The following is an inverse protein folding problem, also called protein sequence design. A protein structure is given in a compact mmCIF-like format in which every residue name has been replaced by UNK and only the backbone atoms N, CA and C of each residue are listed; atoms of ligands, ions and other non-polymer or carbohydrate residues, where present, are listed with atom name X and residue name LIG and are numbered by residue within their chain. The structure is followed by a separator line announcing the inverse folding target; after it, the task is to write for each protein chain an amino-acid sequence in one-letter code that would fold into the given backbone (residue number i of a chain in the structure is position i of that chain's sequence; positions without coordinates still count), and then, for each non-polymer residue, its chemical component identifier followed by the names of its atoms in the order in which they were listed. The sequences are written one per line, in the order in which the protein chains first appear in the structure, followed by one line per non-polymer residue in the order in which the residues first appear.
data_IF_249422080003
#
_entry.id   IF_249422080003
#
_cell.length_a   1.000
_cell.length_b   1.000
_cell.length_c   1.000
_cell.angle_alpha   90.00
_cell.angle_beta   90.00
_cell.angle_gamma   90.00
#
_symmetry.space_group_name_H-M   'P 1'
#
loop_
_entity.id
_entity.type
_entity.pdbx_description
1 polymer ?
#
# COMPACT_ATOMS: atom_id res chain seq x y z
N UNK A 1 -2.40 14.27 -0.54
CA UNK A 1 -3.59 13.81 -1.72
C UNK A 1 -3.48 12.32 -1.84
N UNK A 2 -1.86 11.14 -1.96
CA UNK A 2 -2.61 10.10 -2.13
C UNK A 2 -3.10 9.55 -0.89
N UNK A 3 -2.98 9.14 0.24
CA UNK A 3 -3.33 9.53 1.10
C UNK A 3 -5.08 9.16 1.03
N UNK A 4 -5.51 10.54 0.87
CA UNK A 4 -7.38 11.03 0.52
C UNK A 4 -7.99 9.56 -0.50
N UNK A 5 -7.11 9.36 -1.78
CA UNK A 5 -7.10 8.65 -2.38
C UNK A 5 -7.21 6.98 -2.26
N UNK A 6 -6.43 6.86 -1.26
CA UNK A 6 -6.45 5.57 -1.06
C UNK A 6 -7.43 5.42 -0.17
N UNK A 7 -8.07 6.31 0.81
CA UNK A 7 -9.18 6.26 1.78
C UNK A 7 -10.84 6.21 0.63
N UNK A 8 -10.42 6.88 -0.39
CA UNK A 8 -12.07 6.92 -0.86
C UNK A 8 -12.04 5.10 -2.23
N UNK A 9 -10.57 5.41 -2.46
CA UNK A 9 -10.60 3.26 -3.05
C UNK A 9 -10.70 2.70 -2.15
N UNK A 10 -10.66 2.11 -0.42
CA UNK A 10 -10.94 1.76 0.21
C UNK A 10 -12.63 1.72 0.31
N UNK A 11 -13.30 3.39 0.41
CA UNK A 11 -14.49 2.86 0.81
C UNK A 11 -15.41 2.65 -0.49
N UNK A 12 -14.56 2.99 -1.66
CA UNK A 12 -15.71 2.58 -2.97
C UNK A 12 -15.12 0.90 -2.99
N UNK A 13 -14.19 0.58 -2.46
CA UNK A 13 -13.94 -1.22 -2.50
C UNK A 13 -15.19 -2.29 -1.29
N UNK A 14 -14.94 -1.10 -0.07
CA UNK A 14 -15.93 -1.63 0.48
C UNK A 14 -17.48 -1.53 0.23
N UNK A 15 -17.97 -0.90 -0.47
CA UNK A 15 -19.46 -1.19 -1.06
C UNK A 15 -19.69 -2.07 -2.65
N UNK A 16 -18.17 -2.14 -3.17
CA UNK A 16 -18.61 -3.04 -4.31
C UNK A 16 -18.73 -4.80 -3.31
N UNK A 17 -19.50 -4.68 -4.57
CA UNK A 17 -19.91 -6.49 -3.51
C UNK A 17 -18.60 -7.03 -3.14
N UNK A 18 -18.20 -8.00 -2.98
CA UNK A 18 -17.74 -9.04 -2.20
C UNK A 18 -17.24 -9.57 -3.40
N UNK A 19 -17.44 -10.17 -4.24
CA UNK A 19 -16.88 -10.80 -5.68
C UNK A 19 -15.91 -10.16 -5.71
N UNK A 20 -15.71 -8.66 -5.47
CA UNK A 20 -13.95 -7.97 -6.30
C UNK A 20 -12.94 -7.75 -5.59
N UNK A 21 -13.45 -8.02 -3.78
CA UNK A 21 -12.57 -7.66 -2.80
C UNK A 21 -12.21 -9.11 -1.93
N UNK A 22 -13.71 -9.79 -1.93
CA UNK A 22 -13.58 -11.17 -1.52
C UNK A 22 -13.99 -10.99 0.16
N UNK A 23 -13.00 -10.02 0.59
CA UNK A 23 -13.15 -9.91 2.18
C UNK A 23 -13.17 -8.36 2.76
N UNK A 24 -13.76 -8.19 4.09
CA UNK A 24 -13.61 -6.93 4.07
C UNK A 24 -12.16 -6.48 4.99
N UNK A 25 -11.41 -7.66 5.10
CA UNK A 25 -9.98 -6.85 5.40
C UNK A 25 -9.46 -6.23 4.12
N UNK A 26 -9.58 -6.68 3.01
CA UNK A 26 -8.82 -5.37 2.12
C UNK A 26 -8.91 -4.33 1.87
N UNK A 27 -10.19 -4.06 1.93
CA UNK A 27 -10.42 -2.55 1.89
C UNK A 27 -9.88 -1.51 3.56
N UNK A 28 -10.34 -2.27 4.25
CA UNK A 28 -9.74 -1.71 5.47
C UNK A 28 -8.37 -1.79 5.74
N UNK A 29 -7.61 -2.83 5.52
CA UNK A 29 -6.28 -2.61 5.26
C UNK A 29 -5.72 -1.35 4.14
N UNK A 30 -6.15 -1.25 3.13
CA UNK A 30 -6.08 -0.36 2.16
C UNK A 30 -6.44 0.96 2.72
N UNK A 31 -7.54 1.09 3.99
CA UNK A 31 -7.94 2.54 4.75
C UNK A 31 -6.70 3.37 5.90
N UNK A 32 -6.30 1.80 6.08
CA UNK A 32 -5.51 2.20 7.11
C UNK A 32 -3.98 2.56 6.90
N UNK A 33 -3.96 2.01 5.75
CA UNK A 33 -2.52 2.79 4.73
C UNK A 33 -2.83 3.52 4.55
N UNK A 34 -4.02 4.23 3.87
CA UNK A 34 -4.56 5.53 3.26
C UNK A 34 -4.05 6.95 4.70
N UNK A 35 -4.82 6.28 5.91
CA UNK A 35 -4.44 7.08 6.71
C UNK A 35 -2.97 7.43 7.39
N UNK A 36 -2.12 6.42 6.92
CA UNK A 36 -0.83 6.21 7.55
C UNK A 36 0.23 6.99 6.33
N UNK A 37 -0.21 7.52 5.36
CA UNK A 37 0.17 8.33 4.63
C UNK A 37 -0.16 9.58 4.62
N UNK A 38 -1.38 9.67 5.19
CA UNK A 38 -1.86 11.23 5.54
C UNK A 38 -0.91 11.20 7.14
N UNK A 39 -0.77 10.84 7.58
CA UNK A 39 -0.34 10.88 9.28
C UNK A 39 1.89 11.08 8.95
N UNK A 40 2.10 10.65 8.06
CA UNK A 40 3.46 10.07 7.31
C UNK A 40 4.11 11.46 6.58
N UNK A 41 2.52 12.31 6.23
CA UNK A 41 3.02 13.45 5.03
C UNK A 41 3.05 14.96 6.37
N UNK A 42 2.32 14.44 7.07
CA UNK A 42 2.01 15.64 8.08
C UNK A 42 3.15 15.76 9.41
N UNK A 43 4.01 14.78 9.33
CA UNK A 43 5.01 14.60 10.59
C UNK A 43 6.26 14.86 9.66
N UNK A 44 7.23 14.92 9.14
CA UNK A 44 8.73 14.73 8.69
C UNK A 44 9.36 14.07 9.30
N UNK A 45 10.12 13.20 8.60
CA UNK A 45 11.34 12.01 8.63
C UNK A 45 12.49 12.60 9.17
N UNK A 46 13.02 11.91 10.00
CA UNK A 46 14.39 12.35 10.27
C UNK A 46 15.12 11.99 9.07
N UNK A 47 16.79 12.65 8.86
CA UNK A 47 17.46 12.51 8.46
C UNK A 47 18.32 11.09 8.13
N UNK A 48 18.58 10.65 6.91
CA UNK A 48 18.81 9.24 6.97
C UNK A 48 20.00 9.31 6.00
N UNK A 49 20.95 8.21 5.73
CA UNK A 49 22.13 7.83 4.78
C UNK A 49 22.04 9.53 4.05
N UNK A 50 22.86 10.10 4.96
CA UNK A 50 23.24 11.61 4.80
C UNK A 50 22.39 12.42 3.91
N UNK A 51 21.32 11.96 3.87
CA UNK A 51 20.39 13.02 3.19
C UNK A 51 19.16 14.03 4.46
N UNK A 52 19.16 15.25 3.93
CA UNK A 52 19.21 15.72 3.38
C UNK A 52 21.17 16.29 3.09
N UNK A 53 21.62 16.55 2.05
CA UNK A 53 23.23 16.94 2.07
C UNK A 53 23.77 17.65 3.68
N UNK A 54 24.52 17.16 4.07
CA UNK A 54 24.90 17.94 5.23
C UNK A 54 24.59 17.35 6.97
N UNK A 55 23.54 16.07 6.68
CA UNK A 55 23.32 15.49 7.98
C UNK A 55 23.81 14.25 8.24
N UNK A 56 24.08 14.25 9.33
CA UNK A 56 24.58 12.45 9.36
C UNK A 56 23.76 11.28 8.42
N UNK A 57 24.50 10.09 8.88
CA UNK A 57 23.73 9.33 7.97
C UNK A 57 23.13 7.96 9.03
N UNK A 58 22.93 8.67 10.48
CA UNK A 58 21.77 8.22 11.25
C UNK A 58 21.33 9.29 12.58
N UNK A 59 20.47 9.67 12.71
CA UNK A 59 20.36 10.66 13.90
C UNK A 59 20.99 10.03 15.15
N UNK A 60 21.53 10.67 15.82
CA UNK A 60 21.81 10.56 17.60
C UNK A 60 20.62 10.02 18.16
N UNK A 61 19.50 10.29 18.07
CA UNK A 61 18.54 10.26 18.58
C UNK A 61 17.04 10.34 17.74
N UNK A 62 16.37 9.53 17.61
CA UNK A 62 15.01 9.52 16.64
C UNK A 62 13.97 11.40 17.43
N UNK A 63 13.30 12.11 16.68
CA UNK A 63 12.87 13.14 17.06
C UNK A 63 11.46 12.56 16.77
N UNK A 64 10.26 13.53 17.89
CA UNK A 64 8.95 13.20 17.96
C UNK A 64 8.49 12.82 16.52
N UNK A 65 8.53 13.62 15.95
CA UNK A 65 8.17 13.80 14.30
C UNK A 65 8.29 12.73 13.72
N UNK A 66 9.98 12.84 13.36
CA UNK A 66 10.30 11.30 12.73
C UNK A 66 9.93 9.92 13.38
N UNK A 67 9.62 9.71 14.43
CA UNK A 67 9.23 8.93 15.14
C UNK A 67 7.57 8.38 15.30
N UNK A 68 6.85 9.11 15.33
CA UNK A 68 5.88 9.69 14.15
C UNK A 68 5.52 9.27 13.01
N UNK A 69 6.30 9.88 12.13
CA UNK A 69 6.66 9.37 10.92
C UNK A 69 6.54 7.92 10.55
N UNK A 70 7.20 7.04 11.00
CA UNK A 70 7.97 5.83 11.07
C UNK A 70 6.49 5.13 11.48
N UNK A 71 5.85 5.28 12.60
CA UNK A 71 5.02 4.82 13.19
C UNK A 71 3.65 4.69 11.78
N UNK A 72 3.66 6.15 11.63
CA UNK A 72 2.56 6.37 10.51
C UNK A 72 2.60 5.41 9.12
N UNK A 73 3.83 5.10 9.27
CA UNK A 73 4.40 4.33 7.82
C UNK A 73 4.29 2.86 8.07
N UNK A 74 4.04 2.78 9.09
CA UNK A 74 3.96 0.46 9.18
C UNK A 74 2.82 0.42 8.45
N UNK A 75 1.40 1.03 8.48
CA UNK A 75 0.07 0.43 7.47
C UNK A 75 0.52 0.48 6.61
N UNK A 76 0.97 1.63 5.72
CA UNK A 76 1.53 1.55 4.16
C UNK A 76 2.39 0.23 3.76
N UNK A 77 3.40 -0.15 4.23
CA UNK A 77 4.42 -1.11 4.11
C UNK A 77 4.76 -2.40 4.67
N UNK A 78 3.27 -2.68 5.29
CA UNK A 78 2.90 -3.53 6.45
C UNK A 78 1.41 -4.15 5.71
N UNK A 79 0.69 -3.03 5.35
CA UNK A 79 -0.99 -3.10 5.17
C UNK A 79 -0.94 -3.59 4.10
N UNK A 80 -0.31 -2.57 3.00
CA UNK A 80 -0.56 -3.05 2.14
C UNK A 80 -0.27 -4.70 1.35
N UNK A 81 1.17 -5.06 1.59
CA UNK A 81 1.22 -6.57 1.52
C UNK A 81 0.33 -7.28 1.94
N UNK A 82 0.03 -6.87 3.41
CA UNK A 82 -0.92 -8.12 4.09
C UNK A 82 -2.62 -7.99 3.50
N UNK A 83 -2.91 -6.80 2.77
CA UNK A 83 -3.86 -6.56 1.66
C UNK A 83 -3.57 -7.49 0.50
N UNK A 84 -2.53 -7.44 -0.21
CA UNK A 84 -2.60 -8.48 -1.14
C UNK A 84 -2.49 -9.79 -0.96
N UNK A 85 -1.85 -9.75 0.42
CA UNK A 85 -1.85 -11.67 0.67
C UNK A 85 -3.31 -11.99 0.82
N UNK A 86 -3.66 -11.04 1.74
CA UNK A 86 -5.94 -11.39 1.74
C UNK A 86 -6.39 -11.73 0.43
N UNK A 87 -5.93 -10.78 -0.41
CA UNK A 87 -6.85 -10.78 -1.56
C UNK A 87 -6.40 -12.18 -2.19
N UNK A 88 -4.80 -13.04 -2.32
CA UNK A 88 -4.22 -13.61 -2.82
C UNK A 88 -4.89 -15.11 -2.26
N UNK A 89 -4.88 -14.91 -0.80
CA UNK A 89 -5.77 -16.29 -0.02
C UNK A 89 -7.61 -16.61 -0.65
N UNK A 90 -8.32 -15.17 -0.81
CA UNK A 90 -9.12 -15.54 -1.34
C UNK A 90 -9.81 -16.20 -2.87
N UNK A 91 -8.79 -15.71 -3.26
CA UNK A 91 -8.34 -15.56 -5.61
C UNK A 91 -8.12 -17.18 -5.62
N UNK A 92 -7.27 -17.74 -4.62
CA UNK A 92 -7.10 -19.15 -4.60
C UNK A 92 -8.47 -19.86 -3.91
N UNK A 93 -9.16 -19.89 -3.09
CA UNK A 93 -10.10 -20.31 -2.35
C UNK A 93 -11.22 -20.40 -3.65
N UNK A 94 -11.58 -19.14 -4.51
CA UNK A 94 -12.39 -18.89 -5.36
C UNK A 94 -12.21 -19.34 -6.40
N UNK A 95 -10.45 -20.25 -6.76
CA UNK A 95 -9.94 -20.55 -8.34
C UNK A 95 -9.68 -19.57 -9.12
N UNK A 96 -9.41 -18.82 -8.48
CA UNK A 96 -8.89 -17.29 -8.96
C UNK A 96 -7.34 -17.91 -9.28
N UNK A 97 -6.62 -18.60 -9.84
CA UNK A 97 -5.58 -19.13 -9.67
C UNK A 97 -4.49 -17.65 -10.35
N UNK A 98 -4.75 -17.12 -11.49
CA UNK A 98 -3.86 -16.30 -12.12
C UNK A 98 -4.09 -14.96 -10.80
N UNK A 99 -5.19 -14.39 -10.80
CA UNK A 99 -5.23 -12.95 -9.92
C UNK A 99 -4.45 -13.73 -8.47
N UNK A 100 -5.01 -14.51 -8.30
CA UNK A 100 -4.28 -15.26 -6.99
C UNK A 100 -2.57 -15.07 -6.87
N UNK A 101 -2.01 -15.45 -7.71
CA UNK A 101 -0.52 -15.43 -7.82
C UNK A 101 -0.49 -13.90 -8.63
N UNK A 102 -0.40 -13.18 -8.84
CA UNK A 102 -0.19 -11.89 -8.98
C UNK A 102 0.05 -11.13 -7.62
N UNK A 103 -1.16 -11.67 -6.82
CA UNK A 103 -1.40 -10.83 -5.57
C UNK A 103 -0.09 -11.41 -4.37
N UNK A 104 0.08 -12.54 -4.71
CA UNK A 104 0.69 -13.26 -3.66
C UNK A 104 2.15 -12.54 -4.16
N UNK A 105 2.80 -12.91 -5.27
CA UNK A 105 3.71 -11.59 -5.74
C UNK A 105 4.24 -10.36 -5.33
N UNK A 106 2.95 -9.28 -5.46
CA UNK A 106 2.56 -8.73 -5.22
C UNK A 106 3.23 -8.46 -3.52
N UNK A 107 2.27 -9.12 -2.72
CA UNK A 107 2.67 -9.25 -1.17
C UNK A 107 4.15 -9.60 -1.08
N UNK A 108 5.11 -10.42 -1.44
CA UNK A 108 6.00 -10.75 -1.88
C UNK A 108 7.64 -10.24 -2.38
N UNK A 109 7.07 -9.29 -3.33
CA UNK A 109 7.62 -8.05 -4.05
C UNK A 109 7.93 -6.69 -2.73
N UNK A 110 6.61 -6.86 -2.45
CA UNK A 110 6.72 -5.33 -1.47
C UNK A 110 7.22 -5.97 -0.33
N UNK A 111 7.34 -6.89 0.84
CA UNK A 111 8.04 -7.07 1.10
C UNK A 111 9.25 -7.46 1.94
N UNK A 112 10.02 -7.87 0.73
CA UNK A 112 11.13 -8.46 0.23
C UNK A 112 12.27 -7.16 0.61
N UNK A 113 11.27 -6.27 -1.17
CA UNK A 113 12.19 -4.27 -0.97
C UNK A 113 12.19 -3.90 0.37
N UNK A 114 11.00 -4.29 1.41
CA UNK A 114 11.03 -3.30 2.22
C UNK A 114 11.90 -3.81 3.25
N UNK A 115 12.14 -4.86 3.05
CA UNK A 115 13.04 -5.68 4.09
C UNK A 115 14.62 -5.60 3.66
N UNK A 116 14.61 -5.22 2.38
CA UNK A 116 16.17 -4.64 2.33
C UNK A 116 16.56 -3.18 2.39
N UNK A 117 15.09 -2.28 2.05
CA UNK A 117 15.00 -0.57 1.92
C UNK A 117 15.31 -0.59 3.65
N UNK A 118 14.94 -1.51 4.62
CA UNK A 118 14.99 -1.36 5.92
C UNK A 118 16.70 -1.59 6.16
N UNK A 119 17.21 -2.73 5.97
CA UNK A 119 18.43 -2.95 5.60
C UNK A 119 19.40 -2.10 5.11
N UNK A 120 19.05 -1.11 3.98
CA UNK A 120 19.91 -0.18 3.72
C UNK A 120 20.08 0.92 4.59
N UNK A 121 18.56 1.65 5.15
CA UNK A 121 18.45 2.77 6.34
C UNK A 121 18.96 2.32 7.71
N UNK A 122 19.35 1.11 7.77
CA UNK A 122 20.07 0.40 8.58
C UNK A 122 21.27 0.26 8.68
N UNK A 123 22.07 0.84 7.92
CA UNK A 123 23.88 1.24 7.37
C UNK A 123 24.26 0.16 7.68
N UNK A 124 23.58 -1.23 6.38
CA UNK A 124 24.41 -2.05 6.24
C UNK A 124 25.21 -2.02 4.72
N UNK A 125 26.27 -2.01 4.76
CA UNK A 125 27.65 -1.75 4.06
C UNK A 125 26.80 -1.83 2.80
N UNK A 126 26.37 -3.14 1.92
CA UNK A 126 25.82 -3.71 0.71
C UNK A 126 24.79 -2.89 0.39
N UNK A 127 23.62 -2.61 1.19
CA UNK A 127 22.27 -1.81 0.88
C UNK A 127 22.07 -0.66 0.91
N UNK A 128 23.51 0.36 1.95
CA UNK A 128 23.16 1.68 2.09
C UNK A 128 22.84 2.76 1.14
N UNK A 129 23.45 2.26 -0.27
CA UNK A 129 23.23 3.48 -1.08
C UNK A 129 22.11 2.67 -2.04
N UNK A 130 20.84 1.50 -1.73
CA UNK A 130 20.47 0.74 -2.35
C UNK A 130 18.86 1.07 -1.73
N UNK A 131 18.74 1.01 -0.37
CA UNK A 131 17.83 1.55 0.69
C UNK A 131 16.45 1.93 -0.16
N UNK A 132 17.12 3.55 -0.83
CA UNK A 132 15.64 4.60 -1.63
C UNK A 132 15.11 3.40 -2.42
N UNK A 133 16.11 2.65 -3.26
CA UNK A 133 15.21 2.49 -4.71
C UNK A 133 14.51 1.10 -4.28
N UNK A 134 14.79 0.17 -2.78
CA UNK A 134 14.10 -0.88 -2.65
C UNK A 134 13.09 -0.04 -2.18
N UNK A 135 12.64 1.08 -1.25
CA UNK A 135 11.90 1.45 -1.02
C UNK A 135 10.86 1.84 -1.73
N UNK A 136 11.21 2.80 -3.15
CA UNK A 136 10.24 3.02 -4.18
C UNK A 136 9.81 1.70 -5.10
N UNK A 137 10.80 0.65 -5.23
CA UNK A 137 10.22 -0.59 -5.49
C UNK A 137 8.71 -0.90 -5.08
N UNK A 138 9.01 -1.09 -3.41
CA UNK A 138 7.96 -1.46 -2.89
C UNK A 138 6.63 -0.79 -2.78
N UNK A 139 6.57 0.40 -3.24
CA UNK A 139 5.74 1.77 -3.08
C UNK A 139 5.28 1.87 -4.94
N UNK A 140 5.63 1.48 -5.62
CA UNK A 140 5.22 1.37 -7.25
C UNK A 140 4.88 0.22 -7.09
N UNK A 141 5.25 -1.42 -6.66
CA UNK A 141 4.48 -2.21 -6.69
C UNK A 141 2.99 -2.41 -5.99
N UNK A 142 2.88 -1.62 -5.22
CA UNK A 142 1.93 -1.47 -4.42
C UNK A 142 0.56 -0.90 -4.59
N UNK A 143 1.70 0.67 -5.39
CA UNK A 143 0.72 1.48 -6.25
C UNK A 143 -0.09 0.63 -7.85
N UNK A 144 1.06 0.08 -8.28
CA UNK A 144 0.57 -0.67 -9.37
C UNK A 144 -0.64 -1.92 -9.11
N UNK A 145 -0.51 -2.71 -7.97
CA UNK A 145 -1.38 -3.57 -7.46
C UNK A 145 -3.18 -3.06 -6.75
N UNK A 146 -2.70 -1.98 -6.71
CA UNK A 146 -4.10 -1.15 -6.02
C UNK A 146 -5.04 -0.49 -6.96
N UNK A 147 -3.88 0.08 -8.35
CA UNK A 147 -5.05 0.21 -9.77
C UNK A 147 -5.59 -1.01 -9.99
N UNK A 148 -4.77 -1.95 -10.27
CA UNK A 148 -5.26 -3.50 -10.63
C UNK A 148 -6.52 -3.54 -10.42
N UNK A 149 -6.62 -3.89 -8.68
CA UNK A 149 -7.49 -4.00 -7.96
C UNK A 149 -8.98 -3.39 -8.43
N UNK A 150 -8.37 -1.69 -8.20
CA UNK A 150 -9.57 -1.22 -8.31
C UNK A 150 -10.29 -0.70 -10.16
N UNK A 151 -9.13 -1.53 -10.94
CA UNK A 151 -9.96 -1.29 -12.13
C UNK A 151 -10.52 -2.67 -12.36
N UNK A 152 -10.36 -3.77 -11.82
CA UNK A 152 -10.55 -5.08 -11.67
C UNK A 152 -12.70 -5.19 -10.97
N UNK A 153 -12.52 -3.95 -9.48
CA UNK A 153 -13.62 -3.92 -9.42
C UNK A 153 -14.56 -3.03 -10.00
N UNK A 154 -14.11 -2.11 -10.83
CA UNK A 154 -15.13 -1.17 -11.45
C UNK A 154 -15.57 -2.31 -12.71
N UNK A 155 -14.72 -3.15 -13.14
CA UNK A 155 -15.55 -4.09 -14.39
C UNK A 155 -16.32 -4.67 -14.15
N UNK A 156 -16.27 -4.82 -12.79
CA UNK A 156 -17.80 -5.67 -11.86
C UNK A 156 -18.27 -5.56 -11.00
N UNK A 157 -18.40 -4.07 -11.55
CA UNK A 157 -19.60 -3.03 -10.85
C UNK A 157 -20.86 -3.46 -12.30
N UNK A 158 -22.13 -3.85 -11.21
CA UNK A 158 -22.78 -4.07 -11.93
C UNK A 158 -23.27 -2.44 -12.96
N UNK A 159 -23.89 -2.68 -14.05
CA UNK A 159 -24.34 -1.86 -14.94
C UNK A 159 -25.22 -0.81 -14.76
N UNK A 160 -25.05 0.52 -13.59
CA UNK A 160 -26.03 1.44 -13.54
C UNK A 160 -27.19 1.65 -14.58
N UNK A 161 -28.17 0.76 -14.32
CA UNK A 161 -29.61 0.82 -15.01
C UNK A 161 -30.00 2.42 -14.73
N UNK A 162 -29.36 3.04 -15.77
CA UNK A 162 -30.54 4.28 -16.01
C UNK A 162 -32.02 3.81 -16.02
N UNK A 163 -33.10 4.00 -14.86
CA UNK A 163 -34.68 3.82 -14.76
C UNK A 163 -34.81 4.77 -16.05
N UNK A 164 -35.18 4.22 -17.21
CA UNK A 164 -36.48 4.73 -18.45
C UNK A 164 -36.78 5.69 -17.36
N UNK A 165 -37.66 6.97 -18.25
CA UNK A 165 -38.39 7.68 -17.74
C UNK A 165 -39.81 6.75 -17.77
N UNK A 166 -40.63 7.17 -17.36
CA UNK A 166 -42.02 6.84 -17.41
C UNK A 166 -42.81 7.51 -18.53
N UNK A 167 -42.99 6.22 -19.66
CA UNK A 167 -43.62 7.12 -20.73
C UNK A 167 -45.07 7.28 -20.74
N UNK A 168 -45.32 8.58 -20.83
CA UNK A 168 -46.61 9.41 -20.31
C UNK A 168 -47.23 9.19 -21.94
#
# INVERSE_FOLDING_TARGET
MTGILFLAAAAGLARADDSATGTRAVPALIGVAGAGLIGSAIFPTDPVSGYPPGTPDLPCAPSRAGTVHNLAAIPVFAGLPAAAASASWRSFRIGQRGWGLYCAGTAITMGAAMALAGAGFGQSPRLVRLGGLFQRASIVTGFAWLTALSARALQHAPAIRVASPPVT
#
